data_IF_898919430087
#
_entry.id   IF_898919430087
#
_cell.length_a   1.000
_cell.length_b   1.000
_cell.length_c   1.000
_cell.angle_alpha   90.00
_cell.angle_beta   90.00
_cell.angle_gamma   90.00
#
_symmetry.space_group_name_H-M   'P 1'
#
loop_
_entity.id
_entity.type
_entity.pdbx_description
1 polymer ?
#
# COMPACT_ATOMS: atom_id res chain seq x y z
N UNK A 1 -15.48 -7.41 9.55
CA UNK A 1 -14.31 -8.09 8.33
C UNK A 1 -13.26 -8.55 9.52
N UNK A 2 -12.57 -9.62 9.35
CA UNK A 2 -11.78 -10.61 9.48
C UNK A 2 -10.39 -9.93 9.52
N UNK A 3 -10.09 -9.65 10.16
CA UNK A 3 -8.15 -9.14 10.23
C UNK A 3 -7.05 -9.92 11.07
N UNK A 4 -5.48 -10.21 10.63
CA UNK A 4 -4.59 -10.09 11.91
C UNK A 4 -4.47 -9.11 12.24
N UNK A 5 -3.78 -8.84 13.68
CA UNK A 5 -3.71 -8.20 14.42
C UNK A 5 -2.37 -8.21 15.51
N UNK A 6 -1.44 -7.29 15.53
CA UNK A 6 -0.58 -7.23 16.88
C UNK A 6 -0.81 -6.82 17.43
N UNK A 7 -0.85 -7.13 18.56
CA UNK A 7 -1.91 -5.97 19.75
C UNK A 7 -0.64 -5.79 20.96
N UNK A 8 0.73 -6.50 21.02
CA UNK A 8 1.71 -6.68 21.95
C UNK A 8 2.93 -7.20 21.08
N UNK A 9 4.03 -6.65 21.30
CA UNK A 9 5.41 -7.60 21.29
C UNK A 9 4.68 -8.78 21.11
N UNK A 10 5.30 -10.17 20.31
CA UNK A 10 5.16 -11.50 20.16
C UNK A 10 3.42 -12.08 20.58
N UNK A 11 2.77 -10.92 20.37
CA UNK A 11 1.13 -11.19 20.61
C UNK A 11 0.50 -10.70 19.44
N UNK A 12 0.10 -12.39 18.35
CA UNK A 12 -0.50 -12.03 17.18
C UNK A 12 -1.80 -12.61 17.36
N UNK A 13 -2.99 -12.50 16.83
CA UNK A 13 -4.05 -13.40 16.41
C UNK A 13 -5.14 -12.57 15.33
N UNK A 14 -6.28 -13.45 14.95
CA UNK A 14 -7.32 -12.73 14.62
C UNK A 14 -8.50 -12.01 15.20
N UNK A 15 -8.73 -10.76 14.39
CA UNK A 15 -9.59 -9.86 15.36
C UNK A 15 -11.01 -9.47 14.19
N UNK A 16 -11.89 -9.43 14.94
CA UNK A 16 -13.24 -8.95 13.93
C UNK A 16 -12.88 -7.20 14.46
N UNK A 17 -12.55 -6.59 13.06
CA UNK A 17 -12.24 -5.06 12.72
C UNK A 17 -13.91 -4.68 11.78
N UNK A 18 -13.81 -3.19 11.76
CA UNK A 18 -14.59 -2.62 10.74
C UNK A 18 -13.73 -2.84 9.18
N UNK A 19 -15.25 -2.85 8.76
CA UNK A 19 -14.41 -2.72 6.93
C UNK A 19 -14.86 -1.41 7.15
N UNK A 20 -13.36 -0.79 6.07
CA UNK A 20 -12.75 0.31 6.27
C UNK A 20 -14.02 1.16 5.34
N UNK A 21 -13.99 2.91 5.55
CA UNK A 21 -14.70 3.03 4.82
C UNK A 21 -14.16 4.07 3.57
N UNK A 22 -14.76 4.06 2.35
CA UNK A 22 -14.12 4.77 1.35
C UNK A 22 -14.30 6.02 0.83
N UNK A 23 -14.13 6.85 0.93
CA UNK A 23 -13.86 8.28 0.57
C UNK A 23 -13.58 8.71 -0.96
N UNK A 24 -13.60 10.29 -1.11
CA UNK A 24 -13.67 10.58 -2.70
C UNK A 24 -11.76 10.28 -3.11
N UNK A 25 -11.59 10.15 -3.93
CA UNK A 25 -10.14 9.85 -4.25
C UNK A 25 -9.73 8.57 -4.01
N UNK A 26 -10.42 7.50 -3.46
CA UNK A 26 -10.25 6.12 -2.82
C UNK A 26 -10.76 5.69 -3.60
N UNK A 27 -9.85 4.03 -3.52
CA UNK A 27 -10.08 2.91 -4.12
C UNK A 27 -10.30 1.58 -3.01
N UNK A 28 -11.43 1.17 -3.00
CA UNK A 28 -11.29 -0.29 -1.80
C UNK A 28 -10.90 -1.49 -2.54
N UNK A 29 -9.98 -2.27 -2.06
CA UNK A 29 -9.30 -3.18 -2.91
C UNK A 29 -9.71 -4.98 -1.97
N UNK A 30 -10.42 -5.40 -2.42
CA UNK A 30 -10.02 -7.30 -1.56
C UNK A 30 -8.98 -7.74 -1.69
N UNK A 31 -8.75 -8.14 -0.94
CA UNK A 31 -6.99 -8.65 -0.40
C UNK A 31 -7.27 -10.41 -0.97
N UNK A 32 -6.44 -10.55 -2.16
CA UNK A 32 -6.36 -12.23 -2.48
C UNK A 32 -5.07 -13.21 -1.58
N UNK A 33 -4.36 -12.39 -1.87
CA UNK A 33 -2.42 -12.71 -1.86
C UNK A 33 -2.27 -11.62 -0.58
N UNK A 34 -1.40 -11.70 0.12
CA UNK A 34 -0.43 -11.23 1.18
C UNK A 34 0.98 -12.16 0.81
N UNK A 35 2.02 -11.05 0.69
CA UNK A 35 3.20 -11.39 1.01
C UNK A 35 3.69 -11.40 2.08
N UNK A 36 4.64 -12.52 2.99
CA UNK A 36 5.41 -11.86 4.34
C UNK A 36 6.39 -11.61 4.36
N UNK A 37 7.25 -10.21 4.43
CA UNK A 37 8.06 -9.63 4.52
C UNK A 37 9.25 -9.89 6.01
N UNK A 38 10.08 -9.43 5.82
CA UNK A 38 11.16 -9.65 7.30
C UNK A 38 10.57 -8.36 8.09
N UNK A 39 10.18 -7.25 7.49
CA UNK A 39 9.85 -6.16 8.27
C UNK A 39 8.64 -6.62 9.15
N UNK A 40 7.46 -7.41 8.64
CA UNK A 40 6.46 -7.98 9.20
C UNK A 40 6.74 -8.67 10.75
N UNK A 41 7.94 -9.35 10.28
CA UNK A 41 8.63 -10.01 11.69
C UNK A 41 9.10 -9.53 12.71
N UNK A 42 9.93 -8.37 11.94
CA UNK A 42 10.27 -7.12 13.10
C UNK A 42 8.89 -6.44 13.82
N UNK A 43 8.13 -6.20 13.33
CA UNK A 43 6.48 -5.40 13.83
C UNK A 43 6.62 -6.60 15.12
N UNK A 44 6.32 -7.74 14.74
CA UNK A 44 5.60 -9.00 15.86
C UNK A 44 6.65 -8.79 16.93
N UNK A 45 7.87 -9.38 16.73
CA UNK A 45 9.03 -8.74 17.69
C UNK A 45 9.15 -7.70 17.97
N UNK A 46 8.66 -6.78 17.87
CA UNK A 46 8.88 -5.48 19.21
C UNK A 46 9.63 -4.67 18.46
N UNK A 47 10.62 -4.81 17.02
CA UNK A 47 12.15 -4.26 16.70
C UNK A 47 12.11 -3.03 16.53
N UNK A 48 10.66 -2.35 15.73
CA UNK A 48 10.19 -1.36 14.77
C UNK A 48 9.71 -0.48 16.16
N UNK A 49 10.42 0.67 15.91
CA UNK A 49 9.76 1.27 16.96
C UNK A 49 8.58 3.09 16.48
N UNK A 50 8.37 2.82 15.14
CA UNK A 50 7.71 3.43 14.85
C UNK A 50 6.20 2.77 14.22
N UNK A 51 5.93 1.62 15.11
CA UNK A 51 4.81 0.56 15.27
C UNK A 51 3.69 1.25 16.32
N UNK A 52 2.56 1.52 15.28
CA UNK A 52 1.90 1.91 16.49
C UNK A 52 0.88 1.07 16.73
N UNK A 53 0.12 0.20 17.70
CA UNK A 53 -0.59 -0.81 18.16
C UNK A 53 -1.57 -0.43 18.73
N UNK A 54 -2.91 -0.92 18.28
CA UNK A 54 -2.88 -1.92 17.83
C UNK A 54 -2.60 -2.13 16.12
N UNK A 55 -1.97 -2.62 15.51
CA UNK A 55 -1.70 -2.87 14.34
C UNK A 55 -2.25 -4.34 13.16
N UNK A 56 -2.75 -3.49 12.23
CA UNK A 56 -2.61 -4.85 10.99
C UNK A 56 -1.21 -4.99 10.36
N UNK A 57 -0.93 -6.22 10.30
CA UNK A 57 0.16 -5.91 9.18
C UNK A 57 0.27 -5.76 7.72
N UNK A 58 1.12 -6.14 6.77
CA UNK A 58 1.07 -6.76 5.63
C UNK A 58 1.43 -5.73 4.48
N UNK A 59 2.17 -5.35 3.58
CA UNK A 59 2.11 -4.60 2.95
C UNK A 59 2.85 -5.12 1.68
N UNK A 60 2.78 -6.32 1.06
CA UNK A 60 2.70 -6.72 0.10
C UNK A 60 1.40 -7.54 -0.53
N UNK A 61 1.24 -7.06 -1.61
CA UNK A 61 -0.33 -7.78 -1.67
C UNK A 61 -0.44 -8.29 -3.34
N UNK A 62 -1.29 -9.27 -3.65
CA UNK A 62 -2.37 -9.26 -4.41
C UNK A 62 -3.41 -9.13 -4.25
N UNK A 63 -4.26 -7.66 -5.29
CA UNK A 63 -5.53 -7.56 -5.01
C UNK A 63 -6.57 -7.22 -6.55
N UNK A 64 -7.93 -7.35 -5.59
CA UNK A 64 -8.53 -6.76 -6.64
C UNK A 64 -8.99 -5.67 -6.69
N UNK A 65 -9.63 -4.59 -7.17
CA UNK A 65 -10.70 -3.31 -6.89
C UNK A 65 -12.00 -4.57 -6.93
N UNK A 66 -12.51 -3.68 -5.46
CA UNK A 66 -13.70 -3.83 -5.05
C UNK A 66 -14.54 -2.94 -5.42
N UNK A 67 -14.36 -1.40 -5.42
CA UNK A 67 -14.84 -0.37 -5.68
C UNK A 67 -13.90 1.06 -5.72
N UNK A 68 -14.54 2.20 -6.35
CA UNK A 68 -13.62 3.26 -6.11
C UNK A 68 -14.61 4.33 -6.29
N UNK A 69 -13.88 5.61 -5.67
CA UNK A 69 -14.69 6.81 -5.04
C UNK A 69 -14.95 7.61 -6.44
N UNK A 70 -15.33 8.60 -5.85
CA UNK A 70 -15.21 9.87 -7.03
C UNK A 70 -14.09 10.67 -7.16
N UNK A 71 -13.98 10.65 -8.59
CA UNK A 71 -12.47 11.60 -8.71
C UNK A 71 -11.59 10.00 -9.25
N UNK A 72 -11.87 8.72 -9.43
CA UNK A 72 -10.82 8.04 -9.60
C UNK A 72 -10.69 7.99 -11.06
N UNK A 73 -9.62 8.10 -11.50
CA UNK A 73 -9.59 8.17 -13.20
C UNK A 73 -10.49 6.83 -13.31
N UNK A 74 -11.25 6.41 -14.53
CA UNK A 74 -11.53 5.37 -15.11
C UNK A 74 -10.78 4.19 -16.02
N UNK A 75 -9.63 4.71 -15.88
CA UNK A 75 -8.48 3.36 -15.80
C UNK A 75 -8.25 2.34 -14.33
N UNK A 76 -8.89 2.97 -13.17
CA UNK A 76 -9.02 2.00 -12.25
C UNK A 76 -10.53 0.93 -12.28
N UNK A 77 -10.68 -0.07 -12.44
CA UNK A 77 -12.15 -0.22 -12.54
C UNK A 77 -12.27 -1.40 -11.13
N UNK A 78 -13.55 -1.46 -10.82
CA UNK A 78 -13.76 -2.55 -10.15
C UNK A 78 -13.35 -4.37 -11.08
N UNK A 79 -12.83 -5.28 -10.32
CA UNK A 79 -12.51 -6.31 -10.73
C UNK A 79 -11.22 -6.49 -11.26
N UNK A 80 -10.61 -5.38 -11.41
CA UNK A 80 -9.13 -5.08 -12.23
C UNK A 80 -8.16 -6.01 -10.93
N UNK A 81 -7.27 -6.65 -11.38
CA UNK A 81 -6.30 -7.47 -10.09
C UNK A 81 -4.97 -6.09 -10.40
N UNK A 82 -4.82 -5.45 -9.20
CA UNK A 82 -3.88 -4.99 -8.39
C UNK A 82 -2.84 -4.94 -7.52
N UNK A 83 -1.74 -4.40 -7.51
CA UNK A 83 -0.89 -4.19 -5.89
C UNK A 83 -1.06 -2.96 -5.76
N UNK A 84 -0.30 -2.65 -4.79
CA UNK A 84 -0.09 -1.40 -3.92
C UNK A 84 1.34 -0.91 -3.34
N UNK A 85 1.25 0.68 -3.62
CA UNK A 85 2.42 1.02 -3.23
C UNK A 85 2.03 1.16 -1.39
N UNK A 86 2.51 0.56 -0.52
CA UNK A 86 2.65 0.53 0.62
C UNK A 86 2.54 1.95 1.56
N UNK A 87 3.66 2.91 0.92
CA UNK A 87 3.85 4.20 1.21
C UNK A 87 3.15 5.59 1.14
N UNK A 88 2.68 6.40 1.93
CA UNK A 88 1.41 7.25 1.84
C UNK A 88 2.40 8.19 1.44
N UNK A 89 1.62 9.76 1.45
CA UNK A 89 2.63 10.78 0.97
C UNK A 89 1.44 12.03 1.93
N UNK A 90 1.96 13.24 2.13
CA UNK A 90 0.87 14.14 2.93
C UNK A 90 0.42 15.35 1.92
N UNK A 91 1.14 15.33 0.43
CA UNK A 91 1.15 16.43 -0.26
C UNK A 91 1.46 17.74 0.08
N UNK A 92 1.48 17.92 1.50
CA UNK A 92 1.85 19.49 1.76
C UNK A 92 3.06 19.83 2.40
N UNK A 93 3.83 18.72 2.76
CA UNK A 93 5.58 18.97 3.08
C UNK A 93 6.09 19.67 1.87
N UNK A 94 7.10 20.30 2.06
CA UNK A 94 9.05 20.83 1.36
C UNK A 94 8.41 19.87 0.37
N UNK A 95 8.93 18.46 0.60
CA UNK A 95 9.37 17.00 -0.21
C UNK A 95 8.18 16.97 -1.39
N UNK A 96 6.83 16.89 -0.88
CA UNK A 96 5.68 16.45 -1.88
C UNK A 96 5.86 17.36 -2.31
N UNK A 97 5.82 19.10 -2.15
CA UNK A 97 5.63 20.15 -3.22
C UNK A 97 6.69 19.83 -3.94
N UNK A 98 8.07 20.04 -3.55
CA UNK A 98 9.11 19.16 -4.47
C UNK A 98 9.17 17.98 -5.82
N UNK A 99 7.81 17.57 -5.60
CA UNK A 99 7.79 16.20 -6.39
C UNK A 99 8.64 14.99 -5.59
N UNK A 100 9.03 15.37 -4.48
CA UNK A 100 10.21 14.53 -3.64
C UNK A 100 9.04 13.73 -2.88
N UNK A 101 7.93 12.82 -3.12
CA UNK A 101 7.12 12.30 -1.99
C UNK A 101 7.45 10.92 -1.26
N UNK A 102 8.57 10.50 -1.77
CA UNK A 102 9.15 9.46 -1.40
C UNK A 102 9.80 10.05 0.29
N UNK A 103 10.41 11.11 0.17
CA UNK A 103 11.23 11.85 0.81
C UNK A 103 9.70 12.90 1.86
N UNK A 104 9.00 12.76 1.81
CA UNK A 104 7.92 12.98 3.03
C UNK A 104 8.04 12.88 4.52
N UNK A 105 8.20 14.11 4.96
CA UNK A 105 8.35 14.18 6.42
C UNK A 105 7.33 13.10 7.37
N UNK A 106 5.76 13.22 6.26
CA UNK A 106 4.46 12.29 6.87
C UNK A 106 4.16 11.49 6.66
N UNK A 107 5.05 10.40 5.67
CA UNK A 107 4.62 9.56 5.41
C UNK A 107 4.46 8.38 6.48
N UNK A 108 3.48 7.56 5.96
CA UNK A 108 3.02 6.29 6.88
C UNK A 108 3.21 5.17 5.93
N UNK A 109 3.58 4.16 6.65
CA UNK A 109 3.83 3.07 5.48
C UNK A 109 2.74 2.29 6.42
N UNK A 110 1.91 1.31 5.53
CA UNK A 110 1.17 0.01 5.86
C UNK A 110 1.51 -0.71 6.48
N UNK A 111 0.91 -1.53 7.65
CA UNK A 111 1.74 -2.30 8.48
C UNK A 111 2.55 -1.76 9.11
N UNK A 112 2.98 -0.19 9.52
CA UNK A 112 3.71 0.31 10.43
C UNK A 112 2.97 1.34 11.27
N UNK A 113 2.67 2.45 10.69
CA UNK A 113 1.86 3.88 11.27
C UNK A 113 0.68 3.85 11.07
N UNK A 114 -0.18 2.86 9.90
CA UNK A 114 -1.43 2.90 9.70
C UNK A 114 -1.61 1.31 9.15
N UNK A 115 -3.14 0.87 9.19
CA UNK A 115 -3.23 -0.31 9.51
C UNK A 115 -2.75 -1.10 8.00
N UNK A 116 -2.45 -2.10 7.88
CA UNK A 116 -1.80 -2.93 6.45
C UNK A 116 -2.43 -3.65 5.83
N UNK A 117 -2.43 -4.50 5.31
CA UNK A 117 -3.33 -5.08 4.17
C UNK A 117 -3.27 -7.29 4.60
N UNK A 118 -2.75 -7.58 5.89
CA UNK A 118 -3.81 -8.61 6.49
C UNK A 118 -4.96 -9.02 7.11
N UNK A 119 -5.82 -8.22 5.71
CA UNK A 119 -7.39 -8.23 6.28
C UNK A 119 -8.23 -8.73 4.88
N UNK A 120 -9.35 -8.81 5.22
CA UNK A 120 -10.14 -8.62 4.10
C UNK A 120 -10.12 -7.69 2.78
N UNK A 121 -10.05 -6.36 3.50
CA UNK A 121 -10.36 -5.58 2.54
C UNK A 121 -9.29 -4.29 2.90
N UNK A 122 -8.84 -3.69 2.01
CA UNK A 122 -8.19 -2.30 2.48
C UNK A 122 -8.58 -0.75 1.77
N UNK A 123 -8.49 0.16 2.00
CA UNK A 123 -8.64 1.18 1.13
C UNK A 123 -7.36 2.29 1.22
N UNK A 124 -7.08 2.76 0.09
CA UNK A 124 -6.26 3.69 -0.03
C UNK A 124 -6.33 4.73 -1.08
N UNK A 125 -5.57 5.77 -1.27
CA UNK A 125 -5.57 6.78 -2.53
C UNK A 125 -5.11 5.87 -3.47
N UNK A 126 -6.27 6.27 -4.82
CA UNK A 126 -5.98 5.49 -6.29
C UNK A 126 -4.54 5.78 -6.77
N UNK A 127 -4.04 6.80 -6.20
CA UNK A 127 -2.41 7.17 -6.46
C UNK A 127 -1.16 5.87 -6.49
N UNK A 128 -1.88 5.14 -5.14
CA UNK A 128 -1.03 3.95 -4.30
C UNK A 128 -1.54 2.41 -4.94
N UNK A 129 -2.71 2.99 -5.89
CA UNK A 129 -2.92 1.47 -6.89
C UNK A 129 -2.25 1.46 -8.09
N UNK A 130 -1.57 -0.05 -8.10
CA UNK A 130 -0.35 -0.99 -9.24
C UNK A 130 -1.35 -1.58 -10.10
N UNK A 131 -1.87 -0.86 -11.10
CA UNK A 131 -2.71 -1.77 -12.19
C UNK A 131 -1.75 -2.72 -13.21
N UNK A 132 -1.55 -3.61 -13.03
CA UNK A 132 -0.59 -4.78 -14.06
C UNK A 132 -0.73 -3.97 -15.66
N UNK A 133 0.70 -4.64 -15.70
CA UNK A 133 1.84 -3.81 -16.26
C UNK A 133 1.00 -3.72 -18.52
N UNK A 134 0.30 -4.87 -18.64
CA UNK A 134 -0.60 -4.67 -19.82
C UNK A 134 -1.47 -3.43 -19.72
N UNK A 135 -1.21 -2.45 -18.64
CA UNK A 135 -2.34 -1.39 -19.37
C UNK A 135 -1.35 -0.24 -18.53
N UNK A 136 -0.10 -0.16 -18.50
CA UNK A 136 0.92 0.39 -18.34
C UNK A 136 1.83 0.86 -20.01
N UNK A 137 1.60 2.15 -20.44
CA UNK A 137 2.14 2.51 -21.82
C UNK A 137 3.63 2.05 -21.61
N UNK A 138 4.28 0.74 -22.79
CA UNK A 138 5.48 0.70 -23.23
C UNK A 138 6.70 1.61 -22.49
N UNK A 139 7.33 1.10 -21.40
CA UNK A 139 8.16 1.43 -21.29
C UNK A 139 9.28 1.10 -22.29
N UNK A 140 9.72 2.66 -23.26
CA UNK A 140 10.26 2.39 -24.74
C UNK A 140 11.52 2.32 -24.01
N UNK A 141 12.16 1.07 -24.71
CA UNK A 141 13.43 0.05 -24.31
C UNK A 141 14.79 0.81 -24.11
N UNK A 142 15.22 1.73 -22.99
CA UNK A 142 16.48 2.55 -22.38
C UNK A 142 17.92 1.44 -22.93
N UNK A 143 17.77 0.44 -23.84
CA UNK A 143 18.56 -0.20 -23.92
C UNK A 143 19.51 0.27 -25.19
N UNK A 144 19.46 1.28 -25.92
CA UNK A 144 20.03 2.33 -26.27
C UNK A 144 21.05 3.16 -26.65
N UNK A 145 22.28 3.34 -25.71
CA UNK A 145 22.94 4.47 -25.53
C UNK A 145 23.52 4.44 -24.81
N UNK A 146 24.84 3.61 -24.57
CA UNK A 146 26.19 3.66 -23.70
C UNK A 146 27.38 3.59 -25.33
N UNK A 147 27.42 4.62 -25.34
CA UNK A 147 28.87 4.95 -26.26
C UNK A 147 29.83 4.22 -25.57
N UNK A 148 30.47 3.07 -26.47
CA UNK A 148 31.65 3.00 -25.72
C UNK A 148 32.89 3.90 -25.32
N UNK A 149 33.48 3.76 -24.46
CA UNK A 149 34.49 4.33 -23.92
C UNK A 149 35.94 3.39 -25.15
N UNK A 150 36.06 4.50 -25.77
CA UNK A 150 37.89 4.10 -26.20
C UNK A 150 38.62 4.16 -25.31
#
# INVERSE_FOLDING_TARGET
>A
MKAVQITAPNIVGMADVARPQMGAGEVMVKIEYVGFCGSDLNTFLGRNPMVKRPVIPGHEVGAVIEAVGSGVPETLRPGMNVTLNPYTNCGKCAACRNGRVNACQYNETLGVQRSGVMAEYAVLPWQKIIPPESQSQKVEDVSQGIPGSS
#
